data_IF_958948310435
#
_entry.id   IF_958948310435
#
_cell.length_a   1.000
_cell.length_b   1.000
_cell.length_c   1.000
_cell.angle_alpha   90.00
_cell.angle_beta   90.00
_cell.angle_gamma   90.00
#
_symmetry.space_group_name_H-M   'P 1'
#
loop_
_entity.id
_entity.type
_entity.pdbx_description
1 polymer ?
#
# COMPACT_ATOMS: atom_id res chain seq x y z
N UNK A 1 18.42 39.50 46.52
CA UNK A 1 17.32 38.25 46.25
C UNK A 1 16.59 37.55 45.50
N UNK A 2 17.08 36.18 45.39
CA UNK A 2 16.77 35.31 44.28
C UNK A 2 15.49 34.84 44.34
N UNK A 3 14.54 34.92 42.94
CA UNK A 3 13.30 34.38 43.14
C UNK A 3 13.29 33.38 43.28
N UNK A 4 12.33 32.35 44.11
CA UNK A 4 12.26 31.21 44.84
C UNK A 4 11.49 30.70 43.16
N UNK A 5 11.80 29.73 42.50
CA UNK A 5 11.81 28.38 41.53
C UNK A 5 10.67 27.55 41.98
N UNK A 6 10.23 27.80 43.36
CA UNK A 6 9.50 26.47 43.86
C UNK A 6 8.50 27.01 43.77
N UNK A 7 7.68 27.57 43.34
CA UNK A 7 5.92 28.22 43.50
C UNK A 7 5.51 27.66 42.33
N UNK A 8 5.98 27.64 41.16
CA UNK A 8 5.82 27.12 39.67
C UNK A 8 5.26 25.66 39.47
N UNK A 9 5.62 24.66 40.37
CA UNK A 9 5.90 23.07 40.60
C UNK A 9 4.13 23.23 40.77
N UNK A 10 3.69 23.58 41.61
CA UNK A 10 2.32 23.65 42.47
C UNK A 10 1.24 23.76 41.54
N UNK A 11 0.87 24.34 40.48
CA UNK A 11 0.40 24.56 39.74
C UNK A 11 0.29 23.94 38.46
N UNK A 12 1.50 23.44 37.78
CA UNK A 12 1.46 22.72 36.57
C UNK A 12 0.87 21.51 37.17
N UNK A 13 1.16 20.29 38.36
CA UNK A 13 0.74 19.55 38.30
C UNK A 13 -1.03 18.93 38.69
N UNK A 14 -1.96 19.99 38.97
CA UNK A 14 -3.39 20.44 38.97
C UNK A 14 -3.50 20.72 37.96
N UNK A 15 -3.01 21.48 36.89
CA UNK A 15 -3.16 21.77 35.51
C UNK A 15 -3.28 20.91 34.51
N UNK A 16 -1.89 20.31 34.66
CA UNK A 16 -2.07 18.23 33.80
C UNK A 16 -2.97 17.62 34.47
N UNK A 17 -3.37 17.45 35.53
CA UNK A 17 -4.73 16.28 35.56
C UNK A 17 -6.26 16.83 35.27
N UNK A 18 -6.43 18.01 35.64
CA UNK A 18 -7.77 18.71 35.18
C UNK A 18 -7.30 18.39 33.12
N UNK A 19 -6.57 18.55 32.81
CA UNK A 19 -5.75 18.17 30.98
C UNK A 19 -5.95 17.48 30.63
N UNK A 20 -5.66 16.09 31.73
CA UNK A 20 -5.89 14.69 31.14
C UNK A 20 -7.25 14.01 31.56
N UNK A 21 -7.74 14.71 32.45
CA UNK A 21 -9.21 14.51 32.94
C UNK A 21 -10.16 15.00 31.45
N UNK A 22 -9.55 16.22 30.68
CA UNK A 22 -10.81 16.51 30.01
C UNK A 22 -10.49 15.99 28.72
N UNK A 23 -9.54 15.40 28.50
CA UNK A 23 -9.07 15.06 27.48
C UNK A 23 -9.40 13.46 27.06
N UNK A 24 -9.60 12.67 28.24
CA UNK A 24 -9.93 11.44 28.50
C UNK A 24 -11.76 11.65 28.20
N UNK A 25 -12.40 12.74 28.87
CA UNK A 25 -13.95 12.96 29.28
C UNK A 25 -14.20 13.35 27.27
N UNK A 26 -13.03 14.24 26.39
CA UNK A 26 -13.68 14.55 25.11
C UNK A 26 -13.45 13.44 24.17
N UNK A 27 -12.39 12.70 24.63
CA UNK A 27 -12.45 11.25 23.93
C UNK A 27 -13.54 10.46 24.17
N UNK A 28 -13.80 10.29 25.16
CA UNK A 28 -14.63 9.50 25.26
C UNK A 28 -16.20 9.67 25.26
N UNK A 29 -16.60 11.06 24.99
CA UNK A 29 -17.50 11.57 24.77
C UNK A 29 -17.66 10.99 22.27
N UNK A 30 -16.60 11.61 22.24
CA UNK A 30 -16.32 11.60 20.71
C UNK A 30 -16.18 9.93 20.41
N UNK A 31 -16.10 8.97 21.18
CA UNK A 31 -16.05 7.33 21.02
C UNK A 31 -17.46 6.70 21.21
N UNK A 32 -18.66 7.35 22.01
CA UNK A 32 -19.85 7.32 22.02
C UNK A 32 -20.46 7.54 20.13
N UNK A 33 -19.76 8.70 19.59
CA UNK A 33 -20.27 8.80 18.62
C UNK A 33 -19.49 8.33 17.69
N UNK A 34 -18.80 6.75 17.11
CA UNK A 34 -18.08 6.56 16.25
C UNK A 34 -18.78 5.51 15.14
N UNK A 35 -18.80 6.03 13.78
CA UNK A 35 -19.57 4.99 12.95
C UNK A 35 -18.83 3.49 13.46
N UNK A 36 -19.49 2.58 13.15
CA UNK A 36 -19.66 1.51 13.13
C UNK A 36 -20.35 0.71 11.71
N UNK A 37 -20.50 1.30 10.59
CA UNK A 37 -21.02 1.38 9.72
C UNK A 37 -20.62 2.09 8.31
N UNK A 38 -20.42 2.35 7.58
CA UNK A 38 -20.43 3.55 6.19
C UNK A 38 -21.46 4.60 6.41
N UNK A 39 -21.07 5.40 6.19
CA UNK A 39 -22.58 6.34 5.97
C UNK A 39 -23.05 6.11 4.53
N UNK A 40 -23.14 5.56 3.73
CA UNK A 40 -23.70 5.49 2.16
C UNK A 40 -23.19 3.44 2.02
N UNK A 41 -23.99 3.02 2.42
CA UNK A 41 -24.09 1.23 2.29
C UNK A 41 -24.32 0.53 1.29
N UNK A 42 -25.63 0.87 0.31
CA UNK A 42 -26.42 0.23 -0.71
C UNK A 42 -25.59 0.58 -2.06
N UNK A 43 -25.26 1.96 -2.33
CA UNK A 43 -24.59 2.73 -3.12
C UNK A 43 -23.00 2.73 -2.65
N UNK A 44 -22.44 3.68 -3.75
CA UNK A 44 -21.16 4.43 -3.24
C UNK A 44 -21.35 5.72 -3.38
N UNK A 45 -20.79 6.52 -2.35
CA UNK A 45 -20.87 7.57 -1.88
C UNK A 45 -20.15 8.57 -3.32
N UNK A 46 -20.42 10.19 -2.80
CA UNK A 46 -20.17 10.89 -3.95
C UNK A 46 -18.57 11.00 -3.85
N UNK A 47 -18.06 11.16 -2.39
CA UNK A 47 -17.17 10.87 -2.21
C UNK A 47 -16.32 9.67 -2.58
N UNK A 48 -16.82 8.57 -2.94
CA UNK A 48 -16.34 7.41 -2.82
C UNK A 48 -15.55 7.23 -4.36
N UNK A 49 -16.84 7.51 -5.37
CA UNK A 49 -16.97 7.78 -7.04
C UNK A 49 -15.71 8.58 -6.98
N UNK A 50 -15.49 9.90 -6.84
CA UNK A 50 -14.61 11.23 -7.06
C UNK A 50 -12.94 10.31 -6.55
N UNK A 51 -12.99 9.88 -5.65
CA UNK A 51 -11.46 8.84 -5.23
C UNK A 51 -11.17 7.65 -6.26
N UNK A 52 -12.00 6.83 -6.78
CA UNK A 52 -12.27 5.99 -7.50
C UNK A 52 -11.84 6.54 -9.12
N UNK A 53 -12.50 7.86 -9.33
CA UNK A 53 -12.43 8.19 -10.57
C UNK A 53 -11.20 8.79 -10.71
N UNK A 54 -10.72 9.48 -9.75
CA UNK A 54 -9.34 10.27 -9.39
C UNK A 54 -8.28 8.94 -9.62
N UNK A 55 -8.57 7.91 -9.24
CA UNK A 55 -7.07 6.38 -9.35
C UNK A 55 -6.95 6.13 -11.07
N UNK A 56 -8.64 6.23 -11.23
CA UNK A 56 -8.49 5.79 -12.77
C UNK A 56 -7.95 6.88 -14.11
N UNK A 57 -7.78 8.04 -13.49
CA UNK A 57 -7.25 9.17 -14.23
C UNK A 57 -5.47 9.07 -13.96
N UNK A 58 -5.48 8.81 -13.13
CA UNK A 58 -3.92 8.72 -12.88
C UNK A 58 -3.19 7.64 -13.37
N UNK A 59 -3.89 6.27 -13.33
CA UNK A 59 -3.63 5.26 -14.15
C UNK A 59 -3.61 6.06 -15.99
N UNK A 60 -4.38 6.45 -16.46
CA UNK A 60 -4.40 6.86 -17.43
C UNK A 60 -3.50 7.78 -18.21
N UNK A 61 -3.39 8.55 -17.58
CA UNK A 61 -2.85 9.79 -17.23
C UNK A 61 -0.72 10.02 -17.66
N UNK A 62 -0.87 9.22 -15.90
CA UNK A 62 0.48 8.58 -15.66
C UNK A 62 1.15 7.13 -15.34
N UNK A 63 0.09 6.24 -16.21
CA UNK A 63 -0.04 4.76 -15.83
C UNK A 63 1.63 4.51 -16.30
N UNK A 64 1.50 4.65 -17.94
CA UNK A 64 3.16 4.42 -18.49
C UNK A 64 4.21 5.16 -18.61
N UNK A 65 4.29 6.48 -17.47
CA UNK A 65 5.60 6.86 -16.94
C UNK A 65 5.58 5.99 -15.70
N UNK A 66 4.91 5.53 -14.81
CA UNK A 66 5.07 4.57 -13.67
C UNK A 66 5.69 2.97 -14.50
N UNK A 67 5.14 2.57 -14.90
CA UNK A 67 5.62 1.16 -15.72
C UNK A 67 5.00 1.12 -16.97
N UNK A 68 5.68 0.31 -18.22
CA UNK A 68 5.50 0.91 -19.24
C UNK A 68 3.94 -0.45 -19.30
N UNK A 69 2.75 -0.07 -20.37
CA UNK A 69 1.58 -1.17 -20.31
C UNK A 69 0.41 -0.80 -19.32
N UNK A 70 1.35 -0.17 -18.09
CA UNK A 70 0.50 0.22 -16.96
C UNK A 70 -1.01 0.99 -17.40
N UNK A 71 -0.94 2.10 -18.33
CA UNK A 71 -1.79 3.03 -18.68
C UNK A 71 -2.77 2.97 -19.46
N UNK A 72 -2.28 1.80 -20.29
CA UNK A 72 -3.41 1.21 -21.36
C UNK A 72 -4.56 -0.02 -21.10
N UNK A 73 -3.80 -1.09 -19.86
CA UNK A 73 -4.24 -1.88 -19.66
C UNK A 73 -5.95 -1.98 -18.94
N UNK A 74 -6.66 -2.07 -19.38
CA UNK A 74 -8.21 -2.01 -19.31
C UNK A 74 -8.84 -2.59 -17.86
N UNK A 75 -8.38 -2.16 -17.12
CA UNK A 75 -8.79 -3.04 -16.12
C UNK A 75 -9.63 -2.66 -15.27
N UNK A 76 -10.19 -3.36 -14.24
CA UNK A 76 -11.38 -3.27 -13.79
C UNK A 76 -11.20 -3.23 -12.21
N UNK A 77 -12.39 -2.65 -11.49
CA UNK A 77 -12.21 -1.91 -10.11
C UNK A 77 -13.22 -2.97 -8.98
N UNK A 78 -12.68 -3.42 -8.19
CA UNK A 78 -13.93 -3.53 -7.24
C UNK A 78 -13.37 -2.99 -5.86
N UNK A 79 -14.33 -2.42 -5.54
CA UNK A 79 -14.29 -1.63 -3.97
C UNK A 79 -15.60 -2.59 -2.72
N UNK A 80 -15.44 -2.71 -1.82
CA UNK A 80 -16.07 -3.20 -0.87
C UNK A 80 -16.64 -2.39 -0.01
N UNK A 81 -17.43 -2.53 0.92
CA UNK A 81 -17.70 -1.93 1.91
C UNK A 81 -18.30 -3.16 3.42
N UNK A 82 -18.72 -2.97 3.90
CA UNK A 82 -19.31 -4.11 5.39
C UNK A 82 -20.06 -5.19 4.77
N UNK A 83 -21.10 -4.66 3.89
CA UNK A 83 -22.38 -5.50 3.06
C UNK A 83 -22.35 -5.80 1.82
N UNK A 84 -21.69 -4.90 0.64
CA UNK A 84 -21.59 -5.00 -0.66
C UNK A 84 -20.14 -4.95 -1.21
N UNK A 85 -19.91 -5.95 -2.14
CA UNK A 85 -18.42 -5.61 -2.90
C UNK A 85 -19.31 -4.73 -4.53
N UNK A 86 -18.85 -3.45 -5.19
CA UNK A 86 -18.88 -2.75 -6.08
C UNK A 86 -17.94 -2.72 -7.09
N UNK A 87 -18.42 -3.67 -8.47
CA UNK A 87 -17.62 -3.67 -9.32
C UNK A 87 -17.75 -2.47 -10.56
N UNK A 88 -16.92 -1.68 -11.11
CA UNK A 88 -16.51 -0.96 -11.90
C UNK A 88 -15.51 -1.37 -13.32
N UNK A 89 -15.94 -0.03 -14.29
CA UNK A 89 -15.04 -0.26 -15.75
C UNK A 89 -15.58 -2.06 -16.12
N UNK A 90 -16.35 -2.20 -16.04
CA UNK A 90 -16.85 -3.51 -16.40
C UNK A 90 -18.32 -3.26 -17.11
N UNK A 91 -18.77 -4.39 -18.02
CA UNK A 91 -20.09 -4.27 -18.97
C UNK A 91 -20.28 -5.70 -19.26
N UNK A 92 -21.21 -5.89 -18.59
CA UNK A 92 -22.09 -7.53 -18.56
C UNK A 92 -20.71 -8.46 -17.99
N UNK A 93 -20.61 -8.21 -16.53
CA UNK A 93 -19.69 -8.98 -16.19
C UNK A 93 -20.05 -10.44 -15.25
N UNK A 94 -19.18 -11.23 -16.19
CA UNK A 94 -19.36 -12.63 -15.01
C UNK A 94 -19.72 -12.92 -13.79
N UNK A 95 -20.61 -14.05 -13.67
CA UNK A 95 -20.73 -14.35 -12.20
C UNK A 95 -19.66 -14.26 -10.97
N UNK A 96 -19.99 -13.61 -9.86
CA UNK A 96 -18.54 -13.74 -8.59
C UNK A 96 -17.51 -13.11 -9.64
N UNK A 97 -16.35 -14.05 -8.43
CA UNK A 97 -15.06 -13.25 -8.98
C UNK A 97 -13.93 -14.40 -8.43
N UNK A 98 -12.91 -14.52 -9.12
CA UNK A 98 -12.13 -15.47 -8.34
C UNK A 98 -10.87 -15.45 -8.15
N UNK A 99 -10.42 -15.85 -6.86
CA UNK A 99 -9.24 -15.62 -5.53
C UNK A 99 -8.18 -16.10 -6.30
N UNK A 100 -7.36 -14.76 -6.54
CA UNK A 100 -5.82 -15.23 -6.85
C UNK A 100 -4.89 -15.49 -5.71
N UNK A 101 -4.13 -16.57 -6.12
CA UNK A 101 -3.87 -17.65 -7.01
C UNK A 101 -4.42 -18.52 -7.45
N UNK A 102 -5.22 -18.56 -5.73
CA UNK A 102 -6.30 -20.59 -6.62
C UNK A 102 -7.55 -20.93 -7.29
N UNK A 103 -7.28 -19.83 -7.31
CA UNK A 103 -8.88 -19.60 -8.86
C UNK A 103 -10.23 -19.77 -8.19
N UNK A 104 -10.10 -20.13 -7.00
CA UNK A 104 -11.63 -20.11 -6.19
C UNK A 104 -12.80 -19.49 -6.89
N UNK A 105 -13.77 -19.71 -7.20
CA UNK A 105 -14.98 -18.95 -7.52
C UNK A 105 -15.69 -18.26 -6.22
N UNK A 106 -16.23 -16.92 -6.13
CA UNK A 106 -16.35 -16.10 -4.79
C UNK A 106 -17.19 -15.35 -5.48
N UNK A 107 -18.17 -15.12 -4.39
CA UNK A 107 -19.28 -14.43 -4.87
C UNK A 107 -20.60 -15.01 -5.45
N UNK A 108 -21.36 -14.21 -6.16
CA UNK A 108 -22.49 -14.47 -6.93
C UNK A 108 -22.77 -13.51 -7.85
N UNK A 109 -23.76 -13.95 -8.66
CA UNK A 109 -24.10 -12.97 -9.87
C UNK A 109 -24.25 -11.28 -9.59
N UNK A 110 -23.58 -10.74 -10.21
CA UNK A 110 -23.31 -9.03 -10.10
C UNK A 110 -24.98 -8.58 -10.44
N UNK A 111 -25.60 -7.52 -9.56
CA UNK A 111 -26.79 -6.77 -10.40
C UNK A 111 -26.63 -5.39 -10.55
N UNK A 112 -27.19 -4.61 -11.50
CA UNK A 112 -26.76 -3.22 -11.71
C UNK A 112 -27.59 -2.55 -10.48
N UNK A 113 -26.54 -1.59 -10.38
CA UNK A 113 -27.14 -0.29 -9.54
C UNK A 113 -27.91 0.48 -10.11
N UNK A 114 -29.52 0.46 -9.96
CA UNK A 114 -30.43 1.17 -10.47
C UNK A 114 -30.39 2.64 -9.60
N UNK A 115 -30.61 3.44 -11.13
CA UNK A 115 -30.37 4.83 -11.12
C UNK A 115 -29.12 5.97 -10.57
N UNK A 116 -28.07 5.14 -10.59
CA UNK A 116 -27.15 5.60 -9.87
C UNK A 116 -25.56 5.14 -10.80
N UNK A 117 -24.42 5.88 -11.41
CA UNK A 117 -23.64 6.39 -11.81
C UNK A 117 -22.54 6.42 -11.42
N UNK A 118 -21.20 6.09 -12.06
CA UNK A 118 -19.74 6.58 -12.10
C UNK A 118 -19.68 6.89 -13.40
N UNK A 119 -18.60 7.83 -13.39
CA UNK A 119 -18.43 8.41 -14.56
C UNK A 119 -19.45 8.47 -15.65
N UNK A 120 -20.28 8.26 -15.74
CA UNK A 120 -21.94 8.48 -16.29
C UNK A 120 -22.09 7.06 -16.95
N UNK A 121 -20.99 6.11 -16.59
CA UNK A 121 -21.22 4.83 -16.44
C UNK A 121 -22.24 4.05 -15.52
N UNK A 122 -22.69 2.77 -15.99
CA UNK A 122 -23.44 1.93 -15.49
C UNK A 122 -22.16 0.79 -14.13
N UNK A 123 -22.76 0.81 -12.87
CA UNK A 123 -21.67 0.06 -12.51
C UNK A 123 -22.51 -1.06 -11.56
N UNK A 124 -22.07 -2.08 -10.76
CA UNK A 124 -22.73 -3.43 -10.44
C UNK A 124 -22.50 -3.67 -9.25
N UNK A 125 -23.33 -4.09 -8.09
CA UNK A 125 -22.98 -4.64 -6.90
C UNK A 125 -23.36 -6.15 -6.57
N UNK A 126 -22.91 -7.25 -5.29
CA UNK A 126 -23.51 -7.90 -4.66
C UNK A 126 -23.21 -7.76 -3.44
N UNK A 127 -24.34 -8.50 -3.36
CA UNK A 127 -24.29 -8.35 -1.52
C UNK A 127 -23.12 -9.75 -0.89
N UNK A 128 -22.31 -9.15 0.08
CA UNK A 128 -21.47 -9.76 0.89
C UNK A 128 -22.38 -10.99 1.91
N UNK A 129 -21.70 -12.38 2.18
CA UNK A 129 -21.68 -12.75 2.98
C UNK A 129 -20.39 -13.01 4.41
N UNK A 130 -20.72 -13.19 5.25
CA UNK A 130 -19.56 -13.31 6.35
C UNK A 130 -18.51 -14.11 6.02
N UNK A 131 -18.66 -14.74 5.42
CA UNK A 131 -17.49 -15.88 4.75
C UNK A 131 -16.62 -16.03 3.29
N UNK A 132 -17.52 -15.01 2.75
CA UNK A 132 -17.15 -14.39 1.06
C UNK A 132 -16.83 -13.00 1.05
N UNK A 133 -15.84 -12.11 1.49
CA UNK A 133 -15.39 -10.79 1.34
C UNK A 133 -14.60 -11.10 0.35
N UNK A 134 -14.35 -9.76 -0.65
CA UNK A 134 -13.29 -9.58 -1.27
C UNK A 134 -11.51 -9.41 -0.32
N UNK A 135 -10.51 -10.02 -0.95
CA UNK A 135 -9.35 -9.19 -0.18
C UNK A 135 -8.64 -8.05 -1.00
N UNK A 136 -7.92 -7.32 0.12
CA UNK A 136 -6.85 -6.15 -0.57
C UNK A 136 -6.01 -6.86 -1.65
N UNK A 137 -6.42 -7.49 -2.48
CA UNK A 137 -5.59 -7.73 -3.60
C UNK A 137 -6.31 -7.81 -4.99
N UNK A 138 -5.27 -8.20 -6.33
CA UNK A 138 -6.10 -8.57 -7.70
C UNK A 138 -6.95 -10.24 -7.24
N UNK A 139 -8.15 -9.70 -8.06
CA UNK A 139 -9.09 -10.73 -8.84
C UNK A 139 -9.16 -11.01 -10.25
N UNK A 140 -9.71 -12.11 -10.16
CA UNK A 140 -10.09 -12.12 -11.94
C UNK A 140 -11.64 -12.49 -12.05
N UNK A 141 -12.44 -11.28 -12.51
CA UNK A 141 -14.01 -11.22 -13.15
C UNK A 141 -14.45 -12.08 -14.66
N UNK A 142 -14.48 -13.07 -14.79
CA UNK A 142 -14.16 -13.89 -15.71
C UNK A 142 -13.23 -14.01 -16.44
N UNK A 143 -12.66 -12.90 -18.07
CA UNK A 143 -11.97 -12.83 -18.68
C UNK A 143 -10.23 -11.27 -18.54
N UNK A 144 -11.53 -10.79 -17.24
CA UNK A 144 -10.52 -9.19 -16.43
C UNK A 144 -10.05 -9.42 -15.33
N UNK A 145 -9.14 -8.78 -15.28
CA UNK A 145 -8.55 -8.34 -13.83
C UNK A 145 -8.85 -7.45 -13.04
N UNK A 146 -9.30 -7.13 -11.97
CA UNK A 146 -9.48 -6.02 -11.55
C UNK A 146 -8.95 -5.83 -9.67
N UNK A 147 -8.29 -4.79 -9.29
CA UNK A 147 -8.10 -4.34 -8.21
C UNK A 147 -8.65 -4.34 -6.94
N UNK A 148 -8.72 -4.86 -5.87
CA UNK A 148 -9.97 -4.74 -5.09
C UNK A 148 -9.60 -4.46 -3.87
N UNK A 149 -10.69 -3.55 -3.04
CA UNK A 149 -9.95 -2.80 -2.09
C UNK A 149 -11.16 -2.27 -1.27
N UNK A 150 -10.90 -2.27 -0.01
CA UNK A 150 -11.94 -1.46 0.98
C UNK A 150 -12.39 -0.28 0.44
N UNK A 151 -13.62 0.25 0.84
CA UNK A 151 -13.81 1.60 0.40
C UNK A 151 -13.37 2.20 1.48
N UNK A 152 -13.17 3.58 1.55
CA UNK A 152 -12.14 4.62 2.79
C UNK A 152 -12.75 4.65 3.92
N UNK A 153 -14.05 4.73 3.72
CA UNK A 153 -15.14 4.65 5.15
C UNK A 153 -14.80 3.49 5.72
N UNK A 154 -15.25 2.37 5.04
CA UNK A 154 -14.95 1.11 5.90
C UNK A 154 -13.68 0.28 6.02
N UNK A 155 -13.11 0.86 5.11
CA UNK A 155 -11.28 1.27 5.97
C UNK A 155 -10.64 1.44 7.07
N UNK A 156 -11.12 2.60 7.09
CA UNK A 156 -11.33 3.42 8.76
C UNK A 156 -12.08 2.98 9.79
N UNK A 157 -13.32 2.66 9.21
CA UNK A 157 -14.28 1.73 10.40
C UNK A 157 -13.56 0.07 10.74
N UNK A 158 -13.11 -0.15 10.04
CA UNK A 158 -12.36 -2.07 10.44
C UNK A 158 -11.02 -1.28 11.18
N UNK A 159 -10.36 -0.75 10.69
CA UNK A 159 -8.86 -0.20 11.26
C UNK A 159 -9.35 0.32 12.57
N UNK A 160 -10.80 1.18 13.07
CA UNK A 160 -11.59 1.06 14.31
C UNK A 160 -11.45 0.09 15.52
N UNK A 161 -11.94 -0.71 14.63
CA UNK A 161 -12.59 -1.96 15.37
C UNK A 161 -11.40 -2.90 15.44
N UNK A 162 -10.53 -3.07 14.35
CA UNK A 162 -9.24 -4.07 14.89
C UNK A 162 -8.44 -3.17 16.09
N UNK A 163 -8.08 -1.92 16.41
CA UNK A 163 -7.85 -1.42 17.08
C UNK A 163 -8.85 -1.80 18.90
N UNK A 164 -9.96 -1.58 18.69
CA UNK A 164 -11.24 -2.06 20.00
C UNK A 164 -10.86 -3.49 20.07
N UNK A 165 -10.38 -4.04 18.96
CA UNK A 165 -10.88 -5.59 19.78
C UNK A 165 -9.18 -5.98 20.91
N UNK A 166 -8.30 -5.34 19.62
CA UNK A 166 -6.52 -5.60 20.47
C UNK A 166 -6.72 -4.81 21.82
N UNK A 167 -7.22 -3.36 22.13
CA UNK A 167 -6.97 -3.13 23.84
C UNK A 167 -7.93 -3.42 24.69
N UNK A 168 -6.86 -3.37 26.01
CA UNK A 168 -7.36 -3.69 27.58
C UNK A 168 -9.09 -3.11 26.88
N UNK A 169 -9.49 -4.11 28.19
CA UNK A 169 -10.86 -3.54 28.01
C UNK A 169 -11.54 -1.69 28.88
N UNK A 170 -10.19 -1.58 29.56
CA UNK A 170 -10.49 -0.33 30.51
C UNK A 170 -9.68 1.22 29.60
N UNK A 171 -8.92 0.95 28.82
CA UNK A 171 -8.54 1.59 27.71
C UNK A 171 -9.84 1.52 26.73
N UNK A 172 -10.53 1.03 25.64
CA UNK A 172 -11.45 0.99 25.02
C UNK A 172 -12.48 2.22 25.01
N UNK A 173 -12.60 2.83 26.07
CA UNK A 173 -13.55 3.86 26.17
C UNK A 173 -13.00 5.03 25.79
N UNK A 174 -11.88 5.30 25.90
CA UNK A 174 -10.89 6.55 26.08
C UNK A 174 -10.42 6.48 24.82
N UNK A 175 -9.74 5.44 24.54
CA UNK A 175 -8.55 5.52 23.25
C UNK A 175 -9.08 6.11 22.25
N UNK A 176 -8.22 7.48 21.46
CA UNK A 176 -8.48 8.30 20.29
C UNK A 176 -8.51 7.64 19.02
N UNK A 177 -9.34 6.85 18.67
CA UNK A 177 -9.37 5.83 17.44
C UNK A 177 -9.67 6.64 16.22
N UNK A 178 -10.23 7.84 16.23
CA UNK A 178 -9.92 8.42 14.93
C UNK A 178 -9.26 9.17 14.71
N UNK A 179 -7.85 9.68 15.54
CA UNK A 179 -6.71 10.45 15.52
C UNK A 179 -5.68 9.48 15.03
N UNK A 180 -6.00 8.06 15.60
CA UNK A 180 -4.88 6.88 15.38
C UNK A 180 -5.22 6.45 13.79
N UNK A 181 -6.38 6.24 13.58
CA UNK A 181 -6.72 5.59 11.79
C UNK A 181 -6.49 6.93 11.32
N UNK A 182 -6.78 8.09 11.51
CA UNK A 182 -6.44 9.03 10.62
C UNK A 182 -4.99 9.16 10.28
N UNK A 183 -4.15 9.10 11.45
CA UNK A 183 -2.66 9.02 11.46
C UNK A 183 -2.34 7.44 10.31
N UNK A 184 -3.01 6.54 10.66
CA UNK A 184 -2.90 5.22 9.89
C UNK A 184 -3.17 5.64 8.19
N UNK A 185 -4.48 5.78 7.76
CA UNK A 185 -5.18 6.23 7.22
C UNK A 185 -5.26 8.05 6.88
N UNK A 186 -4.04 8.47 5.90
CA UNK A 186 -3.66 9.78 6.11
C UNK A 186 -4.73 11.00 4.78
N UNK A 187 -5.92 10.44 4.59
CA UNK A 187 -6.88 11.23 3.47
C UNK A 187 -6.73 10.18 2.34
N UNK A 188 -7.57 10.82 1.23
CA UNK A 188 -7.82 10.75 0.28
C UNK A 188 -6.65 10.47 -0.67
N UNK A 189 -5.53 11.05 -0.92
CA UNK A 189 -4.08 10.75 -1.55
C UNK A 189 -3.48 9.34 -1.59
N UNK A 190 -3.53 8.62 -0.09
CA UNK A 190 -3.23 7.78 0.47
C UNK A 190 -4.33 6.47 -0.31
N UNK A 191 -5.48 6.75 0.01
CA UNK A 191 -6.39 5.80 -0.03
C UNK A 191 -6.34 5.40 -2.01
N UNK A 192 -6.21 6.86 -2.83
CA UNK A 192 -6.00 6.52 -4.34
C UNK A 192 -4.54 6.09 -4.43
N UNK A 193 -3.52 6.40 -3.82
CA UNK A 193 -2.49 5.84 -4.10
C UNK A 193 -2.48 4.13 -3.83
N UNK A 194 -3.36 3.67 -3.06
CA UNK A 194 -3.15 2.07 -2.36
C UNK A 194 -4.10 1.81 -3.49
N UNK A 195 -5.00 2.50 -4.32
CA UNK A 195 -6.12 1.80 -5.48
C UNK A 195 -4.91 1.21 -6.61
N UNK A 196 -4.06 2.35 -6.89
CA UNK A 196 -2.83 1.91 -7.51
C UNK A 196 -2.02 0.70 -7.09
N UNK A 197 -1.90 0.41 -6.04
CA UNK A 197 -1.03 -0.47 -5.69
C UNK A 197 -1.98 -2.03 -5.88
N UNK A 198 -3.44 -2.05 -5.68
CA UNK A 198 -3.96 -3.35 -6.19
C UNK A 198 -4.42 -3.02 -7.43
N UNK A 199 -4.78 -1.95 -8.27
CA UNK A 199 -4.84 -2.23 -9.92
C UNK A 199 -3.38 -2.62 -10.26
N UNK A 200 -2.23 -2.06 -9.86
CA UNK A 200 -0.94 -2.47 -10.37
C UNK A 200 -0.77 -4.24 -10.23
N UNK A 201 -1.30 -4.90 -9.29
CA UNK A 201 -1.46 -6.30 -8.98
C UNK A 201 -2.09 -6.96 -9.93
N UNK A 202 -3.19 -6.54 -10.36
CA UNK A 202 -4.13 -6.66 -11.23
C UNK A 202 -3.78 -6.78 -13.00
N UNK A 203 -2.90 -5.50 -12.86
CA UNK A 203 -2.04 -5.54 -14.14
C UNK A 203 -0.61 -6.45 -14.16
N UNK A 204 0.27 -7.09 -12.69
CA UNK A 204 0.85 -8.00 -13.27
C UNK A 204 0.42 -9.29 -13.39
N UNK A 205 -0.81 -9.86 -13.25
CA UNK A 205 -1.04 -10.76 -13.37
C UNK A 205 -1.73 -10.86 -14.91
N UNK A 206 -2.04 -9.40 -15.90
CA UNK A 206 -2.25 -9.31 -17.29
C UNK A 206 -0.75 -9.34 -18.08
N UNK A 207 0.00 -8.97 -17.48
CA UNK A 207 1.64 -8.71 -18.25
C UNK A 207 2.34 -9.99 -18.04
N UNK A 208 1.98 -10.74 -17.11
CA UNK A 208 3.42 -11.14 -16.35
C UNK A 208 2.67 -12.61 -15.75
N UNK A 209 1.57 -12.92 -15.91
CA UNK A 209 0.70 -14.27 -15.67
C UNK A 209 1.49 -15.50 -15.37
N UNK A 210 2.79 -15.64 -16.04
CA UNK A 210 3.58 -17.10 -15.91
C UNK A 210 4.66 -16.29 -14.79
N UNK A 211 5.05 -15.75 -14.03
CA UNK A 211 5.85 -15.04 -13.08
C UNK A 211 4.74 -14.64 -12.22
N UNK A 212 3.48 -14.16 -11.83
CA UNK A 212 2.44 -13.40 -10.91
C UNK A 212 2.02 -14.49 -10.32
N UNK A 213 1.56 -16.01 -10.89
CA UNK A 213 0.43 -16.94 -10.44
C UNK A 213 1.51 -17.58 -9.03
N UNK A 214 3.20 -18.09 -9.80
CA UNK A 214 3.73 -18.48 -8.48
C UNK A 214 4.89 -17.32 -7.63
N UNK A 215 4.76 -16.52 -8.30
CA UNK A 215 4.89 -15.41 -7.07
C UNK A 215 4.26 -15.43 -6.18
N UNK A 216 2.44 -15.10 -6.20
CA UNK A 216 1.46 -15.35 -5.08
C UNK A 216 1.58 -16.50 -4.31
N UNK A 217 2.04 -18.38 -5.63
CA UNK A 217 1.85 -18.97 -4.70
C UNK A 217 2.84 -19.52 -3.46
N UNK A 218 3.79 -18.70 -3.60
CA UNK A 218 5.16 -18.54 -2.91
C UNK A 218 4.64 -18.32 -1.55
N UNK A 219 3.63 -17.06 -1.18
CA UNK A 219 3.41 -17.05 -0.08
C UNK A 219 3.19 -17.82 1.20
N UNK A 220 2.93 -18.78 0.88
CA UNK A 220 2.74 -20.03 1.49
C UNK A 220 3.74 -20.49 2.27
N UNK A 221 5.09 -20.00 1.51
CA UNK A 221 6.57 -20.23 2.40
C UNK A 221 6.49 -19.21 3.48
N UNK A 222 5.75 -18.02 3.78
CA UNK A 222 6.07 -17.17 4.75
C UNK A 222 6.08 -18.12 5.94
N UNK A 223 5.16 -18.88 6.48
CA UNK A 223 5.92 -19.39 7.69
C UNK A 223 7.16 -20.46 8.30
N UNK A 224 7.44 -20.52 6.91
CA UNK A 224 8.95 -21.38 6.82
C UNK A 224 9.92 -19.81 7.01
N UNK A 225 9.88 -18.74 6.76
CA UNK A 225 11.23 -17.77 6.41
C UNK A 225 11.26 -17.63 7.93
N UNK A 226 13.07 -17.55 8.06
CA UNK A 226 13.12 -17.36 9.69
C UNK A 226 13.17 -16.19 10.36
N UNK A 227 11.58 -15.00 10.26
CA UNK A 227 11.21 -14.07 10.92
C UNK A 227 12.39 -13.52 12.13
N UNK A 228 12.11 -14.40 13.02
CA UNK A 228 12.06 -14.33 14.25
C UNK A 228 13.85 -14.31 14.82
N UNK A 229 14.68 -14.65 13.89
CA UNK A 229 16.19 -15.36 14.37
C UNK A 229 16.33 -13.91 14.48
N UNK A 230 17.40 -13.65 15.71
CA UNK A 230 18.25 -12.46 16.49
C UNK A 230 19.24 -12.15 14.69
N UNK A 231 19.95 -13.16 14.66
CA UNK A 231 21.02 -13.37 13.52
C UNK A 231 20.21 -12.59 12.11
N UNK A 232 19.18 -13.33 12.07
CA UNK A 232 18.23 -12.62 10.84
C UNK A 232 18.00 -11.40 10.68
N UNK A 233 17.46 -11.01 11.82
CA UNK A 233 17.20 -9.49 11.96
C UNK A 233 18.01 -8.75 11.67
N UNK A 234 19.45 -9.04 12.60
CA UNK A 234 20.84 -8.36 12.61
C UNK A 234 21.41 -7.86 11.25
N UNK A 235 21.18 -9.14 10.04
CA UNK A 235 21.58 -9.23 8.63
C UNK A 235 20.51 -8.30 7.97
N UNK A 236 19.45 -8.31 8.09
CA UNK A 236 18.68 -7.73 7.48
C UNK A 236 18.49 -6.12 7.85
N UNK A 237 18.46 -5.80 9.08
CA UNK A 237 18.75 -4.16 9.11
C UNK A 237 20.08 -3.57 8.49
N UNK A 238 21.09 -4.19 8.40
CA UNK A 238 22.27 -4.48 7.52
C UNK A 238 22.12 -3.63 6.24
N UNK A 239 21.48 -4.57 5.13
CA UNK A 239 21.17 -4.50 3.86
C UNK A 239 19.91 -3.38 3.76
N UNK A 240 18.55 -3.32 4.89
CA UNK A 240 18.09 -2.13 4.43
C UNK A 240 18.65 -0.61 4.85
N UNK A 241 19.51 -0.34 6.11
CA UNK A 241 20.10 0.24 6.16
C UNK A 241 20.85 0.90 4.76
N UNK A 242 21.87 -0.11 4.15
CA UNK A 242 22.16 0.39 2.76
C UNK A 242 21.27 1.08 1.56
N UNK A 243 19.97 0.06 1.96
CA UNK A 243 19.02 0.29 0.24
C UNK A 243 18.37 2.00 1.29
N UNK A 244 17.90 2.56 2.49
CA UNK A 244 17.96 3.51 2.80
C UNK A 244 19.13 4.89 2.49
N UNK A 245 20.22 4.47 3.09
CA UNK A 245 21.01 5.41 3.05
C UNK A 245 21.71 6.21 1.03
N UNK A 246 21.38 4.47 0.26
CA UNK A 246 21.51 5.06 -0.93
C UNK A 246 20.00 5.98 -2.05
N UNK A 247 19.07 5.55 -1.41
CA UNK A 247 18.04 6.35 -1.05
C UNK A 247 17.84 7.93 -1.27
N UNK A 248 18.31 8.40 -0.51
CA UNK A 248 19.26 9.32 0.62
C UNK A 248 20.37 10.24 0.22
N UNK A 249 21.24 9.20 -0.93
CA UNK A 249 22.39 10.02 -1.43
C UNK A 249 21.71 10.65 -3.03
N UNK A 250 22.91 11.74 -3.30
CA UNK A 250 22.23 12.15 -4.53
C UNK A 250 23.93 12.15 -5.27
N UNK A 251 24.90 11.86 -4.80
CA UNK A 251 25.71 11.41 -5.62
C UNK A 251 25.65 9.78 -6.23
N UNK A 252 25.64 9.69 -7.74
CA UNK A 252 25.25 8.74 -8.39
C UNK A 252 26.30 7.47 -8.05
N UNK A 253 27.72 7.86 -7.69
CA UNK A 253 28.92 7.11 -7.28
C UNK A 253 28.33 6.37 -6.16
N UNK A 254 28.35 7.32 -5.01
CA UNK A 254 27.98 6.75 -3.62
C UNK A 254 26.65 5.61 -3.71
N UNK A 255 25.61 5.86 -4.70
CA UNK A 255 24.69 5.46 -4.53
C UNK A 255 25.05 4.07 -5.30
N UNK A 256 26.19 3.82 -6.36
CA UNK A 256 26.61 2.65 -6.84
C UNK A 256 27.49 1.79 -6.05
N UNK A 257 28.15 2.87 -4.80
CA UNK A 257 29.10 1.92 -4.36
C UNK A 257 28.67 1.31 -2.99
N UNK A 258 27.06 1.99 -2.48
CA UNK A 258 25.86 1.29 -2.06
C UNK A 258 25.53 0.20 -2.26
N UNK A 259 24.79 0.07 -3.34
CA UNK A 259 24.25 -0.92 -4.21
C UNK A 259 25.09 -1.93 -4.57
N UNK A 260 26.44 -2.03 -4.63
CA UNK A 260 27.60 -3.04 -4.97
C UNK A 260 27.69 -3.52 -3.16
N UNK A 261 27.17 -2.85 -2.01
CA UNK A 261 27.80 -2.67 -0.72
C UNK A 261 26.31 -3.86 -0.86
N UNK A 262 25.39 -3.68 -1.03
CA UNK A 262 23.96 -4.09 -0.57
C UNK A 262 23.76 -5.22 -1.08
N UNK A 263 24.07 -5.65 -2.68
CA UNK A 263 23.94 -7.35 -2.89
C UNK A 263 25.25 -7.72 -2.69
N UNK A 264 26.41 -7.92 -2.10
CA UNK A 264 27.44 -8.51 -1.39
C UNK A 264 27.09 -8.91 0.02
N UNK A 265 26.08 -7.98 0.41
CA UNK A 265 25.51 -8.13 1.89
C UNK A 265 24.65 -9.09 1.68
N UNK A 266 23.58 -9.67 0.80
CA UNK A 266 22.09 -10.15 0.83
C UNK A 266 22.92 -11.51 0.27
N UNK A 267 23.92 -11.47 -0.53
CA UNK A 267 24.02 -12.59 -0.76
C UNK A 267 25.30 -13.17 0.66
N UNK A 268 25.68 -12.83 1.45
CA UNK A 268 26.47 -13.40 2.38
C UNK A 268 25.48 -13.45 3.41
N UNK A 269 24.15 -12.47 3.55
CA UNK A 269 22.84 -13.05 4.47
C UNK A 269 22.30 -14.08 4.41
N UNK A 270 21.89 -14.76 3.07
CA UNK A 270 21.75 -16.07 2.49
C UNK A 270 22.61 -17.01 2.61
N UNK A 271 23.74 -16.78 2.88
CA UNK A 271 24.65 -17.80 3.01
C UNK A 271 24.91 -17.98 4.63
N UNK A 272 25.21 -16.96 5.24
CA UNK A 272 24.79 -16.96 6.42
C UNK A 272 23.84 -17.83 7.35
N UNK A 273 22.71 -17.21 6.64
CA UNK A 273 21.48 -17.97 7.10
C UNK A 273 21.35 -19.69 6.41
N UNK A 274 21.89 -19.82 5.75
CA UNK A 274 21.55 -21.22 5.01
C UNK A 274 20.28 -21.42 4.06
N UNK A 275 19.95 -19.93 4.05
CA UNK A 275 18.89 -19.91 2.93
C UNK A 275 18.80 -21.04 2.02
N UNK A 276 17.35 -21.63 1.75
CA UNK A 276 17.54 -22.65 0.75
C UNK A 276 16.38 -21.77 -0.09
N UNK A 277 17.17 -22.23 -1.67
CA UNK A 277 16.83 -21.77 -2.63
C UNK A 277 15.64 -21.35 -2.93
N UNK A 278 14.58 -22.23 -2.74
CA UNK A 278 12.93 -21.73 -2.71
C UNK A 278 12.38 -20.65 -1.56
N UNK A 279 13.55 -20.12 -0.29
CA UNK A 279 13.28 -19.36 0.55
C UNK A 279 13.76 -17.83 -0.24
N UNK A 280 15.16 -18.24 -0.78
CA UNK A 280 15.76 -17.26 -1.60
C UNK A 280 14.33 -16.45 -3.03
N UNK A 281 13.91 -17.42 -3.81
CA UNK A 281 12.91 -17.41 -4.33
C UNK A 281 11.78 -16.39 -3.87
N UNK A 282 11.38 -16.59 -2.62
CA UNK A 282 10.12 -16.39 -2.37
C UNK A 282 10.77 -15.19 -1.98
N UNK A 283 12.07 -14.59 -1.19
CA UNK A 283 12.35 -13.26 -0.94
C UNK A 283 11.62 -12.21 -2.74
N UNK A 284 12.91 -12.75 -3.71
CA UNK A 284 12.51 -12.24 -4.62
C UNK A 284 11.71 -12.34 -5.81
N UNK A 285 10.22 -13.36 -5.40
CA UNK A 285 8.73 -13.07 -5.90
C UNK A 285 8.14 -11.89 -4.80
N UNK A 286 8.22 -12.14 -3.53
CA UNK A 286 7.46 -10.51 -2.69
C UNK A 286 8.09 -9.65 -3.10
N UNK A 287 9.35 -9.64 -3.49
CA UNK A 287 9.72 -8.00 -3.94
C UNK A 287 9.42 -7.24 -4.93
N UNK A 288 9.46 -8.59 -6.10
CA UNK A 288 9.09 -8.32 -7.54
C UNK A 288 7.68 -8.14 -7.27
N UNK A 289 7.00 -8.57 -6.73
CA UNK A 289 5.20 -8.45 -6.70
C UNK A 289 4.79 -6.97 -5.58
N UNK A 290 5.08 -7.36 -4.76
CA UNK A 290 4.68 -6.36 -3.09
C UNK A 290 5.54 -5.09 -3.66
N UNK A 291 6.71 -5.24 -4.11
CA UNK A 291 7.63 -3.87 -3.71
C UNK A 291 7.71 -3.29 -5.24
N UNK A 292 7.65 -3.93 -6.19
CA UNK A 292 6.97 -3.43 -7.32
C UNK A 292 5.53 -2.76 -7.19
N UNK A 293 4.50 -2.51 -6.54
CA UNK A 293 3.56 -2.46 -6.22
C UNK A 293 3.40 -1.64 -5.35
N UNK A 294 4.40 -1.26 -4.06
CA UNK A 294 4.33 -0.19 -3.51
C UNK A 294 5.42 1.01 -4.28
N UNK A 295 6.33 0.52 -5.19
CA UNK A 295 6.90 1.70 -5.98
C UNK A 295 5.40 2.14 -7.06
N UNK A 296 4.67 1.64 -7.41
CA UNK A 296 3.69 2.35 -7.94
C UNK A 296 2.57 2.95 -7.18
N UNK A 297 2.47 2.68 -6.16
CA UNK A 297 1.55 3.14 -4.98
C UNK A 297 2.35 4.99 -4.87
N UNK A 298 3.88 5.09 -4.45
CA UNK A 298 4.32 5.99 -4.26
C UNK A 298 5.01 6.75 -5.54
N UNK A 299 5.09 6.37 -6.97
CA UNK A 299 5.85 6.43 -7.95
C UNK A 299 4.05 7.90 -8.38
N UNK A 300 3.19 6.72 -8.59
CA UNK A 300 1.59 7.74 -8.51
C UNK A 300 1.48 9.34 -8.15
N UNK A 301 1.87 8.83 -6.89
CA UNK A 301 1.86 9.99 -5.51
C UNK A 301 2.90 11.18 -5.91
N UNK A 302 4.08 10.28 -6.71
CA UNK A 302 5.06 11.74 -6.92
C UNK A 302 4.85 12.47 -8.12
N UNK A 303 4.86 11.58 -9.10
CA UNK A 303 4.82 11.84 -10.50
C UNK A 303 3.02 13.13 -10.36
N UNK A 304 1.62 12.55 -9.81
CA UNK A 304 0.83 12.90 -9.61
C UNK A 304 0.99 14.49 -8.85
N UNK A 305 2.19 14.41 -8.12
CA UNK A 305 2.80 15.69 -7.37
C UNK A 305 3.11 16.67 -8.26
N UNK A 306 4.14 16.41 -8.91
CA UNK A 306 5.42 16.74 -9.32
C UNK A 306 5.02 17.19 -10.77
N UNK A 307 4.42 16.89 -11.53
CA UNK A 307 3.96 16.67 -12.89
C UNK A 307 2.91 18.03 -13.37
N UNK A 308 3.10 19.01 -13.66
CA UNK A 308 2.74 20.65 -14.33
C UNK A 308 1.48 20.00 -14.92
N UNK A 309 1.59 18.90 -15.96
CA UNK A 309 0.40 19.03 -16.98
C UNK A 309 -0.41 17.99 -16.03
N UNK A 310 -0.48 17.38 -14.99
CA UNK A 310 -1.40 16.88 -14.13
C UNK A 310 -2.17 17.19 -13.83
N UNK A 311 -3.82 17.18 -13.77
CA UNK A 311 -4.43 17.82 -12.89
C UNK A 311 -5.92 17.09 -12.61
N UNK A 312 -5.89 16.91 -11.02
CA UNK A 312 -7.10 15.99 -10.45
C UNK A 312 -8.65 16.21 -11.16
N UNK A 313 -9.36 15.11 -11.41
CA UNK A 313 -10.46 15.17 -11.85
C UNK A 313 -11.53 16.49 -10.81
N UNK A 314 -12.64 16.86 -11.35
CA UNK A 314 -13.08 17.80 -10.75
C UNK A 314 -14.14 17.45 -9.24
N UNK A 315 -14.25 15.94 -9.52
CA UNK A 315 -15.17 15.61 -8.57
C UNK A 315 -14.33 15.50 -7.34
N UNK A 316 -13.02 15.19 -7.28
CA UNK A 316 -12.18 15.19 -5.58
C UNK A 316 -11.70 16.06 -5.17
N UNK A 317 -11.68 17.60 -5.93
CA UNK A 317 -11.29 19.03 -5.56
C UNK A 317 -12.14 19.38 -4.51
N UNK A 318 -13.17 18.64 -4.05
CA UNK A 318 -14.09 19.06 -3.05
C UNK A 318 -13.99 18.14 -1.80
N UNK A 319 -13.26 17.12 -1.93
CA UNK A 319 -13.14 16.16 -0.78
C UNK A 319 -11.76 16.87 0.54
N UNK A 320 -12.16 16.80 1.65
CA UNK A 320 -11.60 18.22 2.55
C UNK A 320 -10.02 17.28 2.63
N UNK A 321 -9.97 15.25 2.31
CA UNK A 321 -9.21 14.61 2.76
C UNK A 321 -8.61 14.46 1.49
N UNK A 322 -8.56 15.42 0.66
CA UNK A 322 -7.24 15.41 -0.77
C UNK A 322 -6.85 16.40 -0.84
N UNK A 323 -5.73 16.25 -0.77
CA UNK A 323 -4.42 17.36 -0.40
C UNK A 323 -3.30 17.58 -2.09
N UNK A 324 -4.24 17.21 -3.01
CA UNK A 324 -3.88 17.36 -4.14
C UNK A 324 -2.01 16.80 -4.59
N UNK A 325 -2.00 15.60 -3.90
CA UNK A 325 -0.65 15.15 -3.89
C UNK A 325 0.51 15.70 -3.11
N UNK A 326 0.17 16.86 -2.76
CA UNK A 326 1.08 17.85 -2.06
C UNK A 326 2.18 17.42 -0.71
N UNK A 327 1.35 16.30 -0.27
CA UNK A 327 2.12 15.72 0.84
C UNK A 327 3.11 14.78 0.55
N UNK A 328 3.33 14.72 -0.92
CA UNK A 328 4.42 13.93 -1.19
C UNK A 328 5.46 13.60 -0.70
N UNK A 329 6.69 14.63 -0.37
CA UNK A 329 7.22 15.27 0.59
C UNK A 329 7.34 14.00 1.80
N UNK A 330 6.65 14.41 2.66
CA UNK A 330 6.44 14.05 3.70
C UNK A 330 5.73 12.23 3.55
N UNK A 331 5.38 11.42 2.65
CA UNK A 331 5.10 10.36 2.31
C UNK A 331 5.90 9.60 2.02
N UNK A 332 6.93 10.25 1.48
CA UNK A 332 8.44 9.73 0.87
C UNK A 332 9.62 9.56 2.02
N UNK A 333 9.59 10.31 3.33
CA UNK A 333 10.31 10.54 3.92
C UNK A 333 10.29 9.81 5.21
N UNK A 334 8.46 9.41 5.39
CA UNK A 334 8.01 8.23 5.84
C UNK A 334 8.47 6.89 5.65
N UNK A 335 7.96 6.71 4.10
CA UNK A 335 8.52 5.30 4.12
C UNK A 335 9.98 5.29 4.08
N UNK A 336 11.04 6.20 3.45
CA UNK A 336 12.48 6.01 3.74
C UNK A 336 12.48 5.61 5.28
N UNK A 337 12.11 6.65 6.09
CA UNK A 337 12.58 6.24 7.30
C UNK A 337 11.69 4.43 8.24
N UNK A 338 10.99 4.17 7.07
CA UNK A 338 10.57 2.77 7.53
C UNK A 338 11.12 1.53 6.88
N UNK A 339 11.49 1.76 6.08
CA UNK A 339 12.87 1.45 5.30
C UNK A 339 13.81 -0.14 6.16
N UNK A 340 14.69 0.66 7.44
CA UNK A 340 15.36 -0.24 8.32
C UNK A 340 14.68 -0.92 9.65
N UNK A 341 13.61 -0.13 9.56
CA UNK A 341 12.33 -0.65 10.74
C UNK A 341 11.88 -2.39 10.35
N UNK A 342 11.72 -2.19 9.25
CA UNK A 342 10.92 -3.64 8.44
C UNK A 342 12.37 -4.80 8.60
N UNK A 343 13.31 -4.50 9.49
CA UNK A 343 14.44 -5.41 9.71
C UNK A 343 13.77 -6.21 10.87
N UNK A 344 12.96 -6.10 12.13
CA UNK A 344 12.67 -6.55 12.95
C UNK A 344 10.96 -7.05 12.41
N UNK A 345 10.19 -6.81 11.38
CA UNK A 345 8.82 -7.03 11.44
C UNK A 345 8.56 -8.34 10.88
N UNK A 346 7.36 -9.06 11.27
CA UNK A 346 7.00 -10.07 10.86
C UNK A 346 6.04 -10.13 9.72
N UNK A 347 6.33 -11.03 8.49
CA UNK A 347 5.48 -10.87 7.38
C UNK A 347 6.22 -10.15 6.56
N UNK A 348 5.76 -9.73 5.46
CA UNK A 348 6.08 -9.22 3.88
C UNK A 348 6.63 -7.77 4.14
N UNK A 349 6.87 -7.25 5.21
CA UNK A 349 7.09 -5.65 5.57
C UNK A 349 8.38 -5.13 4.60
N UNK A 350 9.15 -6.45 5.05
CA UNK A 350 10.82 -6.74 3.98
C UNK A 350 10.88 -6.28 2.83
N UNK A 351 10.00 -7.14 2.11
CA UNK A 351 9.85 -7.15 0.75
C UNK A 351 9.39 -5.86 0.39
N UNK A 352 8.18 -5.19 1.01
CA UNK A 352 7.27 -4.82 0.21
C UNK A 352 8.33 -3.36 -0.20
N UNK A 353 9.49 -3.24 1.33
CA UNK A 353 10.55 -1.94 1.45
C UNK A 353 11.54 -2.23 1.03
N UNK A 354 12.19 -3.36 0.72
CA UNK A 354 13.17 -3.81 -0.22
C UNK A 354 13.21 -3.93 -1.71
N UNK A 355 12.10 -4.19 -2.02
CA UNK A 355 11.43 -4.46 -3.57
C UNK A 355 11.31 -2.79 -4.10
N UNK A 356 10.65 -2.03 -2.92
CA UNK A 356 10.63 -0.36 -3.46
C UNK A 356 11.29 -0.07 -4.02
N UNK A 357 12.30 -0.25 -2.33
CA UNK A 357 14.02 0.61 -2.87
C UNK A 357 14.41 0.02 -3.99
N UNK A 358 14.95 -1.27 -4.26
CA UNK A 358 15.36 -1.32 -5.69
C UNK A 358 14.36 -0.95 -6.66
N UNK A 359 13.33 -0.83 -6.64
CA UNK A 359 12.85 -0.08 -7.98
C UNK A 359 13.13 1.45 -8.33
N UNK A 360 13.21 2.11 -6.92
CA UNK A 360 13.95 3.74 -7.35
C UNK A 360 15.30 3.78 -7.51
N UNK A 361 16.47 2.62 -6.75
CA UNK A 361 17.11 2.29 -7.16
C UNK A 361 18.09 2.63 -9.11
N UNK A 362 17.18 1.46 -9.39
CA UNK A 362 16.99 1.04 -10.90
C UNK A 362 16.71 2.69 -11.60
N UNK A 363 15.54 3.01 -11.04
CA UNK A 363 15.48 4.62 -11.93
C UNK A 363 16.04 5.50 -11.95
N UNK A 364 16.90 5.60 -11.28
CA UNK A 364 18.71 6.43 -11.17
C UNK A 364 19.83 5.70 -11.74
N UNK A 365 19.89 4.49 -11.82
CA UNK A 365 20.87 3.24 -12.17
C UNK A 365 21.01 2.94 -13.49
N UNK A 366 19.80 2.94 -13.49
CA UNK A 366 19.29 1.93 -15.21
C UNK A 366 18.59 2.49 -15.71
N UNK A 367 18.27 3.64 -16.34
CA UNK A 367 16.50 4.31 -16.36
C UNK A 367 15.54 3.56 -17.33
N UNK A 368 16.23 2.66 -18.50
CA UNK A 368 15.67 1.49 -19.24
C UNK A 368 15.11 0.61 -18.42
N UNK A 369 15.37 0.40 -16.98
CA UNK A 369 15.20 -1.18 -16.07
C UNK A 369 13.54 -1.81 -16.64
N UNK A 370 12.89 -0.35 -16.51
CA UNK A 370 11.37 -0.65 -16.84
C UNK A 370 11.04 -1.62 -17.59
N UNK A 371 11.84 -1.17 -19.05
CA UNK A 371 11.44 -2.02 -20.38
C UNK A 371 12.15 -3.38 -20.52
N UNK A 372 13.63 -3.22 -19.97
CA UNK A 372 13.86 -4.60 -19.46
C UNK A 372 13.55 -5.66 -18.63
N UNK A 373 12.66 -5.18 -17.28
CA UNK A 373 11.59 -6.12 -16.93
C UNK A 373 10.07 -6.46 -17.47
N UNK A 374 9.80 -5.26 -18.40
CA UNK A 374 8.48 -5.42 -19.49
C UNK A 374 8.67 -6.42 -20.49
N UNK A 375 9.82 -6.54 -21.14
CA UNK A 375 10.38 -7.73 -22.23
C UNK A 375 10.76 -9.02 -21.42
N UNK A 376 11.17 -9.20 -20.55
CA UNK A 376 11.54 -10.48 -19.88
C UNK A 376 10.93 -10.07 -17.76
N UNK A 377 10.09 -10.36 -17.98
CA UNK A 377 9.41 -10.59 -16.39
C UNK A 377 9.90 -11.63 -15.54
N UNK A 378 10.81 -12.78 -15.96
CA UNK A 378 11.48 -13.12 -14.78
C UNK A 378 12.99 -12.66 -14.41
N UNK A 379 12.98 -11.70 -14.58
CA UNK A 379 14.12 -10.93 -13.54
C UNK A 379 13.63 -10.79 -12.73
N UNK A 380 14.86 -10.67 -11.97
CA UNK A 380 14.64 -10.21 -10.28
C UNK A 380 15.14 -8.85 -10.30
N UNK A 381 14.45 -8.01 -9.76
CA UNK A 381 15.37 -6.77 -9.22
C UNK A 381 16.30 -6.21 -8.65
N UNK A 382 17.16 -7.28 -7.97
CA UNK A 382 18.53 -7.97 -7.42
C UNK A 382 19.65 -8.05 -9.13
N UNK A 383 18.58 -8.80 -9.82
CA UNK A 383 19.36 -9.01 -10.91
C UNK A 383 19.54 -7.97 -12.16
N UNK A 384 18.28 -6.99 -11.87
CA UNK A 384 18.56 -5.27 -12.65
C UNK A 384 19.78 -4.70 -12.01
N UNK A 385 19.99 -4.76 -10.70
CA UNK A 385 21.05 -4.32 -9.79
C UNK A 385 22.13 -4.37 -9.78
N UNK A 386 22.40 -5.48 -10.05
CA UNK A 386 23.87 -6.52 -10.57
C UNK A 386 24.45 -5.83 -12.32
N UNK A 387 22.97 -5.78 -13.22
CA UNK A 387 23.63 -5.26 -14.35
C UNK A 387 24.04 -3.71 -14.15
N UNK A 388 22.85 -2.91 -13.38
CA UNK A 388 23.15 -1.33 -13.32
C UNK A 388 24.76 -0.94 -12.54
N UNK A 389 25.26 -1.76 -11.38
CA UNK A 389 26.65 -1.64 -10.87
C UNK A 389 27.68 -2.41 -11.82
N UNK A 390 27.61 -3.49 -12.84
CA UNK A 390 28.32 -3.87 -13.86
C UNK A 390 28.28 -3.02 -15.05
N UNK A 391 27.58 -2.48 -15.42
CA UNK A 391 27.71 -1.08 -16.78
C UNK A 391 28.43 -0.40 -16.42
N UNK A 392 28.97 -0.19 -15.73
CA UNK A 392 29.69 1.21 -14.90
C UNK A 392 31.33 1.84 -15.07
N UNK A 393 31.15 1.79 -16.92
CA UNK A 393 32.27 2.08 -17.53
C UNK A 393 32.47 3.62 -17.81
#
# INVERSE_FOLDING_TARGET
MVPTKKRRWLWIFPGLFVFCFLTTAISFLINLTLPTTSPVVETLSALEKARIEESFHIRATLGNQIFPGFGEENLAQVVYNEKHAFLLNQHNPSDGWYALPSEDLKGKAWTLVPDDYWNGLSYYRQELEDDITPQAFAVRIGDTYAGSMTTLDWMRISLMDQFRQDLPGFLKPIFPYQWVTNFFISGSDMYISLLEHESFHAYQATWAPQRFYPAEKSSRLASQYPWFEEQTISLWDTELNLLQTALKSSDTAEIRQLVEQFLAERDKRREDMNLPQNLTDYENNREWMEGMAFYVEIESWRLASESDSYQSVPAIQTDPSFYHFRKFNTRWKRALNQIPRMAKDEGDGRFYYSGMAQAYLLDQLLPDWKTLLYEDPTLNLEDLLNIAVQNAD
#
